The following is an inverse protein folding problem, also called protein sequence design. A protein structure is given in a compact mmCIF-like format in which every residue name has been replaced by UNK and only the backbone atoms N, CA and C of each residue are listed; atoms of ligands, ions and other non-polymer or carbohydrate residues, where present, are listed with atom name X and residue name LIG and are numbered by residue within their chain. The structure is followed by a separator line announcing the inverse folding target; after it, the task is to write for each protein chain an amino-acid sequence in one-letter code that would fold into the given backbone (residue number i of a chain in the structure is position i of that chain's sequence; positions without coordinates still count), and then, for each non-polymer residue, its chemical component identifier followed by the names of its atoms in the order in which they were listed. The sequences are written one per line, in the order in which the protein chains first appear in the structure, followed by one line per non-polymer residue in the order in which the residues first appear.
data_IF_294318283364
#
_entry.id   IF_294318283364
#
_cell.length_a   1.000
_cell.length_b   1.000
_cell.length_c   1.000
_cell.angle_alpha   90.00
_cell.angle_beta   90.00
_cell.angle_gamma   90.00
#
_symmetry.space_group_name_H-M   'P 1'
#
loop_
_entity.id
_entity.type
_entity.pdbx_description
1 polymer ?
#
# COMPACT_ATOMS: atom_id res chain seq x y z
N UNK A 1 31.95 23.24 -12.25
CA UNK A 1 31.62 24.07 -12.30
C UNK A 1 31.66 24.53 -13.79
N UNK A 2 30.35 25.17 -14.29
CA UNK A 2 30.05 26.02 -15.67
C UNK A 2 30.97 27.00 -15.64
N UNK A 3 31.48 27.60 -16.49
CA UNK A 3 32.68 28.57 -16.58
C UNK A 3 31.46 29.72 -16.48
N UNK A 4 31.59 31.19 -16.08
CA UNK A 4 30.95 32.28 -16.17
C UNK A 4 31.12 32.72 -17.83
N UNK A 5 31.65 32.48 -18.40
CA UNK A 5 31.20 32.67 -19.72
C UNK A 5 30.85 32.00 -20.49
N UNK A 6 30.37 31.12 -20.62
CA UNK A 6 29.70 29.96 -20.91
C UNK A 6 27.92 30.07 -20.08
N UNK A 7 27.74 30.41 -19.08
CA UNK A 7 26.42 30.53 -18.42
C UNK A 7 26.07 32.28 -19.03
N UNK A 8 27.26 33.67 -19.42
CA UNK A 8 26.55 34.39 -19.87
C UNK A 8 26.10 34.68 -21.45
N UNK A 9 26.93 33.21 -22.40
CA UNK A 9 26.55 32.92 -23.80
C UNK A 9 24.92 32.74 -23.92
N UNK A 10 23.91 32.10 -23.09
CA UNK A 10 22.96 31.82 -22.96
C UNK A 10 22.20 32.96 -23.41
N UNK A 11 21.10 32.49 -24.49
CA UNK A 11 20.24 33.79 -25.19
C UNK A 11 19.51 33.84 -24.04
N UNK A 12 19.04 33.59 -22.80
CA UNK A 12 17.52 34.18 -21.84
C UNK A 12 18.45 34.63 -20.91
N UNK A 13 20.89 35.00 -20.65
CA UNK A 13 20.56 35.84 -20.03
C UNK A 13 21.60 36.87 -20.84
N UNK A 14 21.05 37.29 -22.12
CA UNK A 14 21.43 38.13 -23.02
C UNK A 14 21.95 39.07 -22.65
N UNK A 15 20.18 39.71 -21.75
CA UNK A 15 20.36 40.65 -21.11
C UNK A 15 20.89 41.57 -20.26
N UNK A 16 21.52 40.40 -19.69
CA UNK A 16 22.48 41.02 -18.20
C UNK A 16 24.01 41.05 -18.22
N UNK A 17 24.29 41.11 -19.87
CA UNK A 17 25.70 41.04 -20.33
C UNK A 17 26.41 42.77 -20.01
N UNK A 18 25.54 43.90 -20.11
CA UNK A 18 26.28 44.94 -19.93
C UNK A 18 25.44 45.65 -18.77
N UNK A 19 25.06 44.92 -17.87
CA UNK A 19 23.86 45.56 -15.87
C UNK A 19 25.58 45.57 -15.65
N UNK A 20 25.53 46.51 -14.72
CA UNK A 20 26.74 46.97 -13.94
C UNK A 20 27.03 45.45 -12.49
N UNK A 21 25.79 45.29 -11.86
CA UNK A 21 25.45 44.53 -10.95
C UNK A 21 26.19 43.09 -11.52
N UNK A 22 26.48 42.83 -12.80
CA UNK A 22 26.97 41.31 -12.83
C UNK A 22 28.47 41.45 -12.08
N UNK A 23 29.24 42.04 -12.27
CA UNK A 23 30.17 42.18 -11.73
C UNK A 23 30.88 41.70 -10.21
N UNK A 24 29.41 42.34 -9.18
CA UNK A 24 29.70 41.74 -7.85
C UNK A 24 29.16 40.45 -7.72
N UNK A 25 27.96 40.02 -8.62
CA UNK A 25 27.63 38.75 -8.73
C UNK A 25 28.67 37.09 -8.82
N UNK A 26 28.71 36.56 -7.87
CA UNK A 26 29.28 35.84 -7.64
C UNK A 26 29.05 34.51 -8.78
N UNK A 27 30.19 33.48 -8.74
CA UNK A 27 29.71 32.16 -9.99
C UNK A 27 28.60 31.48 -9.29
N UNK A 28 28.54 31.31 -7.95
CA UNK A 28 27.26 30.42 -7.66
C UNK A 28 26.01 30.95 -7.62
N UNK A 29 26.08 32.38 -7.13
CA UNK A 29 24.34 33.08 -7.78
C UNK A 29 24.46 32.94 -9.22
N UNK A 30 25.43 33.10 -10.57
CA UNK A 30 24.97 33.44 -11.41
C UNK A 30 24.87 31.76 -12.22
N UNK A 31 25.05 30.93 -11.66
CA UNK A 31 24.79 29.49 -11.55
C UNK A 31 23.02 29.16 -11.43
N UNK A 32 22.45 29.81 -10.39
CA UNK A 32 20.89 29.64 -9.77
C UNK A 32 20.61 30.66 -10.72
N UNK A 33 20.93 31.84 -10.51
CA UNK A 33 20.40 32.49 -11.58
C UNK A 33 19.95 31.98 -13.29
N UNK A 34 21.27 31.71 -13.59
CA UNK A 34 20.85 31.07 -15.05
C UNK A 34 19.88 30.20 -14.60
N UNK A 35 19.73 29.03 -14.08
CA UNK A 35 18.62 28.13 -14.19
C UNK A 35 17.64 28.75 -14.26
N UNK A 36 17.50 29.94 -13.30
CA UNK A 36 16.11 30.22 -12.99
C UNK A 36 15.42 31.33 -14.12
N UNK A 37 16.33 31.88 -14.98
CA UNK A 37 16.44 32.34 -16.27
C UNK A 37 16.16 31.46 -17.27
N UNK A 38 16.55 30.11 -16.89
CA UNK A 38 16.00 29.63 -18.22
C UNK A 38 14.53 29.13 -17.71
N UNK A 39 14.06 28.60 -16.78
CA UNK A 39 13.25 28.35 -15.92
C UNK A 39 11.94 29.15 -16.66
N UNK A 40 12.58 30.35 -16.29
CA UNK A 40 11.60 31.22 -16.54
C UNK A 40 11.41 31.53 -18.23
N UNK A 41 12.38 31.36 -18.71
CA UNK A 41 12.70 31.42 -20.73
C UNK A 41 11.61 30.01 -21.01
N UNK A 42 11.48 28.86 -20.43
CA UNK A 42 11.16 27.64 -20.70
C UNK A 42 9.59 27.78 -20.64
N UNK A 43 9.30 28.39 -19.68
CA UNK A 43 7.65 28.37 -19.61
C UNK A 43 7.12 30.09 -19.94
N UNK A 44 7.65 31.03 -20.85
CA UNK A 44 7.41 31.98 -21.13
C UNK A 44 7.22 33.15 -20.23
N UNK A 45 8.30 33.17 -18.67
CA UNK A 45 7.17 33.60 -17.58
C UNK A 45 8.35 35.26 -17.77
N UNK A 46 7.49 36.23 -17.69
CA UNK A 46 7.54 38.01 -17.61
C UNK A 46 7.97 38.17 -16.27
N UNK A 47 7.13 37.92 -15.53
CA UNK A 47 6.76 38.36 -13.56
C UNK A 47 6.86 37.14 -13.32
N UNK A 48 7.67 36.43 -12.51
CA UNK A 48 7.39 35.57 -12.27
C UNK A 48 6.85 35.61 -10.94
N UNK A 49 5.98 35.27 -9.94
CA UNK A 49 5.38 35.14 -8.69
C UNK A 49 5.60 34.28 -7.63
N UNK A 50 5.23 34.18 -6.84
CA UNK A 50 5.32 32.27 -5.67
C UNK A 50 5.17 31.21 -6.23
N UNK A 51 4.17 31.19 -7.41
CA UNK A 51 3.55 30.11 -7.66
C UNK A 51 4.60 29.34 -8.84
N UNK A 52 5.41 30.55 -9.55
CA UNK A 52 6.67 30.25 -10.19
C UNK A 52 7.66 29.89 -9.38
N UNK A 53 7.98 30.51 -8.62
CA UNK A 53 8.99 30.23 -7.55
C UNK A 53 9.09 28.55 -7.20
N UNK A 54 7.84 28.64 -6.70
CA UNK A 54 7.61 27.24 -5.46
C UNK A 54 8.16 26.06 -6.83
N UNK A 55 7.45 26.36 -8.02
CA UNK A 55 7.23 25.15 -9.26
C UNK A 55 8.38 25.15 -9.52
N UNK A 56 9.62 26.08 -9.62
CA UNK A 56 10.99 26.08 -10.00
C UNK A 56 11.91 24.88 -9.17
N UNK A 57 11.44 25.58 -7.78
CA UNK A 57 12.20 24.78 -6.66
C UNK A 57 11.93 23.24 -6.73
N UNK A 58 11.10 23.06 -6.95
CA UNK A 58 10.68 21.40 -7.06
C UNK A 58 11.07 20.98 -8.63
N UNK A 59 10.66 21.42 -9.96
CA UNK A 59 11.16 20.83 -10.97
C UNK A 59 12.77 20.84 -11.56
N UNK A 60 13.50 22.28 -10.72
CA UNK A 60 14.75 22.46 -10.49
C UNK A 60 15.66 21.41 -9.80
N UNK A 61 15.26 20.76 -8.53
CA UNK A 61 15.25 20.26 -7.58
C UNK A 61 16.43 21.26 -6.76
N UNK A 62 15.88 22.03 -5.81
CA UNK A 62 16.83 23.81 -5.67
C UNK A 62 16.25 23.32 -4.30
N UNK A 63 18.02 23.60 -3.07
CA UNK A 63 17.94 23.19 -1.87
C UNK A 63 17.75 24.94 -1.53
N UNK A 64 17.31 25.18 -0.04
CA UNK A 64 17.35 26.14 0.65
C UNK A 64 18.30 27.07 0.05
N UNK A 65 19.53 26.66 0.75
CA UNK A 65 21.07 27.37 0.34
C UNK A 65 20.87 27.98 -1.09
N UNK A 66 20.65 26.98 -2.22
CA UNK A 66 20.42 27.81 -3.67
C UNK A 66 19.33 28.96 -3.69
N UNK A 67 18.17 28.89 -3.03
CA UNK A 67 17.38 29.70 -3.18
C UNK A 67 17.92 30.93 -2.69
N UNK A 68 18.48 30.90 -1.78
CA UNK A 68 19.02 32.06 -0.88
C UNK A 68 20.39 32.68 -1.89
N UNK A 69 21.13 32.00 -2.11
CA UNK A 69 22.03 32.38 -3.66
C UNK A 69 20.78 33.14 -4.40
N UNK A 70 20.15 32.50 -5.26
CA UNK A 70 19.15 33.43 -5.98
C UNK A 70 18.46 34.49 -5.46
N UNK A 71 17.90 34.82 -4.37
CA UNK A 71 17.61 35.88 -4.01
C UNK A 71 18.74 37.06 -4.09
N UNK A 72 19.76 36.38 -3.58
CA UNK A 72 20.60 38.10 -3.76
C UNK A 72 21.43 38.04 -5.10
N UNK A 73 21.36 37.19 -5.90
CA UNK A 73 21.37 37.41 -7.53
C UNK A 73 20.40 38.57 -7.78
N UNK A 74 19.39 37.97 -7.37
CA UNK A 74 18.07 39.01 -8.18
C UNK A 74 17.85 39.86 -7.33
N UNK A 75 18.33 40.57 -6.38
CA UNK A 75 18.26 41.49 -4.90
C UNK A 75 19.21 42.40 -6.20
N UNK A 76 20.81 41.85 -6.31
CA UNK A 76 21.35 42.48 -7.11
C UNK A 76 21.00 43.59 -8.01
N UNK A 77 20.00 43.20 -9.00
CA UNK A 77 19.50 43.27 -10.75
C UNK A 77 18.13 43.87 -10.14
N UNK A 78 17.82 44.14 -9.15
CA UNK A 78 16.95 45.49 -8.69
C UNK A 78 15.60 44.22 -8.41
N UNK A 79 15.41 43.55 -8.36
CA UNK A 79 14.26 42.64 -8.13
C UNK A 79 13.18 43.17 -7.32
N UNK A 80 11.69 42.97 -7.51
CA UNK A 80 10.81 43.68 -6.71
C UNK A 80 10.89 42.74 -5.45
N UNK A 81 10.65 43.84 -4.37
CA UNK A 81 9.97 43.21 -3.04
C UNK A 81 9.11 41.50 -3.46
N UNK A 82 7.91 41.68 -4.11
CA UNK A 82 6.94 40.66 -4.30
C UNK A 82 7.67 39.38 -4.59
N UNK A 83 8.70 39.28 -5.67
CA UNK A 83 9.59 38.35 -5.99
C UNK A 83 10.77 37.67 -5.06
N UNK A 84 11.39 39.22 -4.20
CA UNK A 84 11.63 38.48 -3.06
C UNK A 84 11.19 38.01 -1.62
N UNK A 85 9.93 38.14 -1.86
CA UNK A 85 8.77 37.38 -0.69
C UNK A 85 8.43 36.05 -0.78
N UNK A 86 8.46 36.25 -2.32
CA UNK A 86 8.47 34.65 -3.38
C UNK A 86 9.26 33.88 -3.16
N UNK A 87 10.54 33.94 -2.88
CA UNK A 87 11.82 33.19 -2.44
C UNK A 87 11.84 33.18 -1.09
N UNK A 88 11.57 34.13 -0.67
CA UNK A 88 11.77 33.71 0.83
C UNK A 88 10.80 32.51 1.39
N UNK A 89 9.56 32.71 0.69
CA UNK A 89 8.32 31.96 1.08
C UNK A 89 8.38 30.17 0.83
N UNK A 90 9.49 30.08 -0.47
CA UNK A 90 9.47 29.09 -1.34
C UNK A 90 10.99 28.52 -0.18
N UNK A 91 12.04 29.24 0.37
CA UNK A 91 13.12 29.15 0.79
C UNK A 91 12.46 28.15 2.27
N UNK A 92 11.49 29.06 3.18
CA UNK A 92 11.20 28.23 4.15
C UNK A 92 10.43 27.14 4.12
N UNK A 93 9.76 26.70 2.92
CA UNK A 93 9.20 25.84 2.43
C UNK A 93 9.74 24.65 2.52
N UNK A 94 11.16 24.52 2.00
CA UNK A 94 11.95 23.46 1.71
C UNK A 94 12.70 23.47 2.96
N UNK A 95 13.06 23.97 3.81
CA UNK A 95 13.67 24.10 4.89
C UNK A 95 12.69 23.47 5.94
N UNK A 96 11.09 23.22 5.65
CA UNK A 96 10.09 22.99 6.77
C UNK A 96 10.26 21.77 6.57
N UNK A 97 10.36 20.99 4.98
CA UNK A 97 10.05 20.21 4.21
C UNK A 97 11.66 19.16 4.45
N UNK A 98 12.84 19.52 4.28
CA UNK A 98 13.66 19.02 4.91
C UNK A 98 13.99 18.73 6.44
N UNK A 99 13.27 19.19 7.27
CA UNK A 99 13.32 19.39 8.71
C UNK A 99 12.13 18.07 9.00
N UNK A 100 11.09 17.56 8.33
CA UNK A 100 10.08 16.76 8.17
C UNK A 100 10.28 15.79 8.55
N UNK A 101 10.31 15.11 9.70
CA UNK A 101 9.63 13.57 10.08
C UNK A 101 9.08 13.16 9.47
N UNK A 102 9.47 11.85 8.73
CA UNK A 102 7.95 11.10 8.11
C UNK A 102 7.78 10.56 9.31
N UNK A 103 6.27 9.93 8.75
CA UNK A 103 5.73 8.65 9.78
C UNK A 103 6.31 7.19 9.53
N UNK A 104 7.44 7.18 10.07
CA UNK A 104 8.63 6.02 9.66
C UNK A 104 7.38 4.80 10.52
N UNK A 105 7.84 3.58 10.42
CA UNK A 105 7.12 2.43 10.82
C UNK A 105 7.53 2.36 12.40
N UNK A 106 7.52 3.24 12.99
CA UNK A 106 8.12 3.32 14.42
C UNK A 106 9.88 1.91 14.70
N UNK A 107 10.00 2.51 16.06
CA UNK A 107 11.01 0.93 16.36
C UNK A 107 9.65 0.00 16.48
N UNK A 108 10.20 -1.12 15.43
CA UNK A 108 9.43 -2.36 15.61
C UNK A 108 9.71 -2.67 17.57
N UNK A 109 8.58 -2.57 18.23
CA UNK A 109 8.63 -2.88 19.39
C UNK A 109 9.36 -3.93 19.68
N UNK A 110 10.59 -4.32 20.14
CA UNK A 110 11.18 -5.64 21.16
C UNK A 110 10.17 -6.02 21.77
N UNK A 111 9.25 -7.20 20.87
CA UNK A 111 8.16 -8.22 21.34
C UNK A 111 8.69 -9.27 22.50
N UNK A 112 9.49 -9.65 23.81
CA UNK A 112 9.32 -10.10 24.41
C UNK A 112 8.34 -11.48 23.98
N UNK A 113 8.88 -12.13 24.14
CA UNK A 113 8.20 -13.52 23.82
C UNK A 113 7.71 -13.96 25.15
N UNK A 114 6.42 -13.53 25.74
CA UNK A 114 5.72 -13.87 26.39
C UNK A 114 5.09 -15.41 26.65
N UNK A 115 4.82 -15.63 25.49
CA UNK A 115 3.70 -16.77 25.55
C UNK A 115 4.48 -18.11 24.03
N UNK A 116 5.97 -18.27 24.17
CA UNK A 116 6.33 -18.60 23.28
C UNK A 116 8.10 -18.62 23.26
N UNK A 117 8.90 -20.10 23.67
CA UNK A 117 10.31 -19.84 23.80
C UNK A 117 11.35 -19.21 22.42
N UNK A 118 12.11 -18.91 21.95
CA UNK A 118 12.87 -18.99 21.04
C UNK A 118 13.35 -20.11 20.53
N UNK A 119 14.34 -20.33 19.30
CA UNK A 119 14.42 -21.40 18.70
C UNK A 119 15.62 -22.16 19.79
N UNK A 120 16.52 -21.44 20.40
CA UNK A 120 17.66 -21.93 21.26
C UNK A 120 16.89 -22.54 22.78
N UNK A 121 15.70 -22.06 22.86
CA UNK A 121 15.06 -22.83 23.84
C UNK A 121 13.66 -24.00 23.64
N UNK A 122 14.03 -24.94 22.50
CA UNK A 122 13.42 -26.03 22.07
C UNK A 122 14.26 -26.97 21.98
N UNK A 123 13.87 -27.90 22.35
CA UNK A 123 14.98 -29.36 22.42
C UNK A 123 15.81 -29.19 21.13
N UNK A 124 16.79 -29.71 21.62
CA UNK A 124 18.46 -29.61 20.37
C UNK A 124 17.71 -30.64 19.36
N UNK A 125 17.57 -31.71 19.75
CA UNK A 125 17.29 -32.63 17.65
C UNK A 125 16.33 -31.83 17.14
N UNK A 126 15.12 -30.48 17.63
CA UNK A 126 14.17 -29.97 16.73
C UNK A 126 14.64 -28.79 16.48
N UNK A 127 15.74 -28.28 17.31
CA UNK A 127 16.84 -27.04 16.85
C UNK A 127 17.26 -27.46 15.13
N UNK A 128 18.58 -28.69 15.60
CA UNK A 128 18.58 -29.38 14.45
C UNK A 128 17.93 -29.64 13.31
N UNK A 129 16.72 -30.03 13.38
CA UNK A 129 15.67 -30.53 12.41
C UNK A 129 15.61 -28.78 11.46
N UNK A 130 15.25 -27.82 12.43
CA UNK A 130 14.76 -26.62 11.91
C UNK A 130 15.59 -26.19 11.17
N UNK A 131 17.23 -25.80 11.88
CA UNK A 131 17.71 -25.96 10.62
C UNK A 131 18.48 -26.03 9.51
N UNK A 132 18.13 -27.80 9.70
CA UNK A 132 18.26 -28.72 7.95
C UNK A 132 17.22 -28.40 7.13
N UNK A 133 15.95 -27.97 7.86
CA UNK A 133 14.62 -27.51 6.93
C UNK A 133 14.60 -26.73 6.05
N UNK A 134 15.29 -25.13 6.65
CA UNK A 134 15.97 -24.07 6.63
C UNK A 134 17.10 -24.21 5.31
N UNK A 135 18.30 -24.97 5.29
CA UNK A 135 19.47 -24.61 4.63
C UNK A 135 18.78 -25.21 3.38
N UNK A 136 17.85 -26.47 3.52
CA UNK A 136 17.45 -27.18 2.35
C UNK A 136 16.56 -26.42 1.52
N UNK A 137 16.01 -25.79 1.98
CA UNK A 137 14.90 -24.63 1.17
C UNK A 137 13.48 -25.71 1.37
N UNK A 138 13.34 -26.80 2.25
CA UNK A 138 12.14 -27.62 2.16
C UNK A 138 10.81 -27.03 2.05
N UNK A 139 10.86 -25.85 3.28
CA UNK A 139 8.96 -25.01 3.23
C UNK A 139 9.71 -23.58 3.06
N UNK A 140 8.94 -22.82 2.34
CA UNK A 140 9.39 -21.35 2.27
C UNK A 140 9.82 -20.66 3.44
N UNK A 141 10.06 -19.77 3.62
CA UNK A 141 10.59 -18.97 4.60
C UNK A 141 9.38 -18.26 5.88
N UNK A 142 8.48 -17.66 5.25
CA UNK A 142 7.76 -17.99 6.45
C UNK A 142 6.71 -19.06 6.40
N UNK A 143 7.23 -20.37 6.02
CA UNK A 143 6.32 -21.20 6.86
C UNK A 143 7.09 -21.66 8.13
N UNK A 144 8.33 -21.64 7.36
CA UNK A 144 9.62 -22.09 8.32
C UNK A 144 9.63 -21.21 9.99
N UNK A 145 9.45 -19.72 9.59
CA UNK A 145 9.41 -18.96 10.39
C UNK A 145 7.66 -19.06 11.44
N UNK A 146 6.46 -19.50 10.78
CA UNK A 146 5.73 -20.31 11.45
C UNK A 146 5.94 -21.35 12.28
N UNK A 147 6.82 -22.67 11.20
CA UNK A 147 6.72 -23.49 12.28
C UNK A 147 7.16 -23.64 13.65
N UNK A 148 8.57 -22.21 13.66
CA UNK A 148 9.30 -22.08 14.42
C UNK A 148 8.62 -21.30 15.84
N UNK A 149 8.04 -20.77 15.54
CA UNK A 149 6.55 -19.87 16.53
C UNK A 149 5.71 -20.91 17.43
N UNK A 150 5.18 -21.90 16.51
CA UNK A 150 4.28 -23.08 17.09
C UNK A 150 4.90 -23.91 17.92
N UNK A 151 6.01 -24.05 17.44
CA UNK A 151 7.11 -25.17 18.39
C UNK A 151 7.07 -24.08 19.73
N UNK A 152 7.66 -23.17 19.56
CA UNK A 152 8.19 -22.66 20.77
C UNK A 152 6.53 -22.11 21.52
N UNK A 153 5.81 -22.08 21.07
CA UNK A 153 4.21 -21.91 21.85
C UNK A 153 4.08 -23.43 22.34
N UNK A 154 4.18 -24.26 21.24
CA UNK A 154 4.28 -25.82 22.21
C UNK A 154 4.60 -26.23 23.59
N UNK A 155 6.23 -26.00 23.18
CA UNK A 155 7.30 -25.92 24.36
C UNK A 155 6.91 -25.11 25.65
N UNK A 156 6.69 -23.67 25.50
CA UNK A 156 6.37 -23.02 26.50
C UNK A 156 5.04 -23.64 27.27
N UNK A 157 3.71 -24.06 26.79
CA UNK A 157 2.55 -24.36 27.38
C UNK A 157 2.65 -25.78 27.66
N UNK A 158 4.17 -27.05 27.23
CA UNK A 158 4.15 -27.81 28.10
C UNK A 158 4.69 -27.45 29.58
N UNK A 159 5.88 -26.92 29.15
CA UNK A 159 6.22 -25.86 31.04
C UNK A 159 5.20 -25.01 31.39
N UNK A 160 4.60 -24.74 31.04
CA UNK A 160 3.44 -24.13 32.28
C UNK A 160 2.80 -25.11 32.89
N UNK A 161 2.80 -26.28 32.66
CA UNK A 161 1.46 -27.45 32.65
C UNK A 161 2.80 -28.11 33.36
N UNK A 162 3.80 -28.02 33.07
CA UNK A 162 5.16 -29.03 34.06
C UNK A 162 4.99 -30.44 33.78
N UNK A 163 4.73 -30.06 32.35
CA UNK A 163 5.42 -31.37 31.03
C UNK A 163 6.72 -30.88 30.67
N UNK A 164 6.98 -32.28 30.06
CA UNK A 164 8.45 -32.59 29.02
C UNK A 164 7.53 -32.28 27.90
N UNK A 165 8.12 -30.96 26.84
CA UNK A 165 8.08 -30.83 25.47
C UNK A 165 8.41 -31.98 24.36
N UNK A 166 6.46 -32.94 24.29
CA UNK A 166 6.99 -34.29 23.07
C UNK A 166 6.02 -34.04 22.75
N UNK A 167 6.13 -34.44 21.12
CA UNK A 167 4.75 -34.44 20.37
C UNK A 167 4.24 -35.23 19.95
N UNK A 168 4.48 -36.43 20.75
CA UNK A 168 3.70 -37.85 21.13
C UNK A 168 3.10 -38.00 22.30
N UNK A 169 3.13 -36.53 23.18
CA UNK A 169 3.02 -36.92 24.58
C UNK A 169 0.91 -35.99 24.72
N UNK A 170 0.46 -36.89 24.40
CA UNK A 170 -1.70 -36.15 24.66
C UNK A 170 -1.41 -35.16 25.62
N UNK A 171 -0.86 -35.32 27.11
CA UNK A 171 -1.30 -34.32 28.25
C UNK A 171 -0.57 -33.12 27.36
N UNK A 172 1.04 -33.00 26.95
CA UNK A 172 1.65 -31.97 26.05
C UNK A 172 0.74 -31.71 24.83
N UNK A 173 0.28 -32.05 24.36
CA UNK A 173 -1.28 -31.39 23.63
C UNK A 173 -2.02 -30.87 23.76
N UNK A 174 -2.58 -31.30 24.87
CA UNK A 174 -3.89 -30.95 25.20
C UNK A 174 -3.91 -29.60 26.12
N UNK A 175 -2.35 -29.47 26.67
CA UNK A 175 -1.82 -27.99 27.46
C UNK A 175 -1.62 -26.97 26.16
N UNK A 176 -0.85 -27.78 25.45
CA UNK A 176 -1.01 -26.48 24.16
C UNK A 176 -2.84 -26.27 23.70
N UNK A 177 -3.68 -26.90 23.08
CA UNK A 177 -4.57 -26.58 22.83
C UNK A 177 -5.32 -25.83 23.89
N UNK A 178 -5.70 -26.16 24.76
CA UNK A 178 -6.26 -25.41 25.88
C UNK A 178 -5.64 -24.15 26.34
N UNK A 179 -4.20 -23.60 26.32
CA UNK A 179 -3.69 -22.41 26.43
C UNK A 179 -4.04 -21.32 25.22
N UNK A 180 -3.99 -21.89 23.79
CA UNK A 180 -4.06 -21.13 22.75
C UNK A 180 -5.80 -21.24 22.24
N UNK A 181 -6.46 -21.78 22.89
CA UNK A 181 -7.87 -21.45 22.80
C UNK A 181 -8.55 -20.58 24.34
N UNK A 182 -7.86 -20.59 25.12
CA UNK A 182 -8.33 -19.66 26.12
C UNK A 182 -7.34 -17.80 25.63
N UNK A 183 -6.30 -18.27 25.17
CA UNK A 183 -6.07 -17.29 24.94
C UNK A 183 -6.95 -16.56 23.50
N UNK A 184 -6.98 -17.35 22.49
CA UNK A 184 -7.97 -17.05 21.68
C UNK A 184 -8.95 -16.72 21.62
N UNK A 185 -9.64 -16.90 22.49
CA UNK A 185 -11.35 -16.63 22.75
C UNK A 185 -11.55 -15.10 23.96
N UNK A 186 -10.22 -14.81 24.82
CA UNK A 186 -9.87 -14.37 25.47
C UNK A 186 -9.63 -12.95 24.91
N UNK A 187 -9.19 -12.79 23.64
CA UNK A 187 -9.25 -11.66 22.81
C UNK A 187 -10.51 -11.53 21.34
N UNK A 188 -11.52 -12.29 21.42
CA UNK A 188 -12.13 -12.72 20.34
C UNK A 188 -13.64 -12.86 21.11
N UNK A 189 -14.03 -11.92 22.12
CA UNK A 189 -15.35 -12.07 22.58
C UNK A 189 -15.92 -13.64 23.24
N UNK A 190 -14.96 -14.14 23.67
CA UNK A 190 -15.08 -15.72 23.92
C UNK A 190 -15.05 -16.82 23.37
N UNK A 191 -15.39 -16.53 22.34
CA UNK A 191 -15.55 -17.34 20.94
C UNK A 191 -13.62 -17.30 20.50
N UNK A 192 -13.50 -19.21 20.62
CA UNK A 192 -12.12 -18.72 19.87
C UNK A 192 -11.91 -18.33 18.30
N UNK A 193 -10.88 -18.43 18.33
CA UNK A 193 -10.49 -18.41 16.42
C UNK A 193 -10.06 -19.64 15.86
N UNK A 194 -10.73 -20.32 15.56
CA UNK A 194 -10.44 -21.85 14.63
C UNK A 194 -9.01 -21.86 13.70
N UNK A 195 -9.26 -20.92 13.24
CA UNK A 195 -8.26 -20.72 12.10
C UNK A 195 -6.98 -20.93 12.76
N UNK A 196 -6.69 -20.04 13.74
CA UNK A 196 -5.32 -19.88 14.33
C UNK A 196 -5.40 -20.91 15.11
N UNK A 197 -5.72 -21.93 15.80
CA UNK A 197 -5.81 -23.34 16.36
C UNK A 197 -5.35 -23.90 15.20
N UNK A 198 -6.19 -24.16 13.88
CA UNK A 198 -5.89 -25.03 12.60
C UNK A 198 -4.02 -25.10 12.41
N UNK A 199 -4.08 -23.67 11.96
CA UNK A 199 -2.96 -22.94 11.27
C UNK A 199 -1.38 -23.63 12.69
N UNK A 200 -1.67 -23.58 13.44
CA UNK A 200 -1.02 -24.47 15.12
C UNK A 200 -0.33 -25.99 14.82
N UNK A 201 -2.09 -26.80 14.84
CA UNK A 201 -1.67 -28.09 14.06
C UNK A 201 -1.24 -28.27 13.01
N UNK A 202 -1.19 -27.50 11.95
CA UNK A 202 -0.87 -27.82 10.76
C UNK A 202 0.64 -27.98 10.52
N UNK A 203 1.02 -27.03 11.21
CA UNK A 203 2.84 -26.43 11.62
C UNK A 203 3.25 -27.45 12.29
N UNK A 204 2.68 -28.14 13.12
CA UNK A 204 3.24 -29.11 14.59
C UNK A 204 3.38 -30.32 13.54
N UNK A 205 1.74 -30.87 12.85
CA UNK A 205 1.87 -32.11 11.74
C UNK A 205 3.16 -31.74 10.77
N UNK A 206 3.01 -31.14 9.92
CA UNK A 206 4.32 -30.61 9.34
C UNK A 206 5.65 -31.07 9.42
N UNK A 207 5.78 -30.57 10.87
CA UNK A 207 7.28 -30.55 11.43
C UNK A 207 7.63 -32.21 12.11
N UNK A 208 6.26 -32.23 12.80
CA UNK A 208 6.49 -33.51 13.25
C UNK A 208 6.89 -35.11 11.82
N UNK A 209 6.27 -34.84 10.70
CA UNK A 209 6.78 -35.37 9.41
C UNK A 209 8.06 -35.54 9.31
N UNK A 210 8.51 -34.17 9.21
CA UNK A 210 10.10 -33.78 9.31
C UNK A 210 10.75 -34.31 9.82
N UNK A 211 10.56 -34.31 10.93
CA UNK A 211 11.45 -34.70 12.06
C UNK A 211 11.72 -35.78 12.33
N UNK A 212 11.04 -36.86 11.31
CA UNK A 212 10.66 -38.44 11.55
C UNK A 212 10.07 -38.86 12.71
N UNK A 213 9.11 -38.32 13.59
CA UNK A 213 8.12 -38.81 14.04
C UNK A 213 7.39 -39.71 14.19
N UNK A 214 6.91 -40.71 15.02
CA UNK A 214 6.06 -42.09 14.53
C UNK A 214 4.76 -41.83 13.41
N UNK A 215 4.37 -42.45 13.13
CA UNK A 215 2.84 -42.48 12.06
C UNK A 215 2.03 -41.97 13.22
N UNK A 216 1.80 -42.89 14.27
CA UNK A 216 0.87 -42.57 15.48
C UNK A 216 0.88 -41.24 15.83
N UNK A 217 1.88 -40.76 16.08
CA UNK A 217 1.78 -38.79 16.34
C UNK A 217 1.58 -38.07 15.07
N UNK A 218 2.43 -38.45 14.02
CA UNK A 218 1.66 -37.57 12.94
C UNK A 218 0.04 -37.97 12.84
N UNK A 219 -0.30 -38.77 13.02
CA UNK A 219 -1.52 -39.27 12.74
C UNK A 219 -2.38 -38.58 14.09
N UNK A 220 -1.84 -38.77 15.01
CA UNK A 220 -3.24 -37.83 16.08
C UNK A 220 -2.96 -36.20 16.13
N UNK A 221 -1.78 -35.77 15.54
CA UNK A 221 -1.49 -34.52 15.29
C UNK A 221 -2.91 -33.96 13.83
N UNK A 222 -3.01 -34.73 13.22
CA UNK A 222 -3.43 -35.12 11.71
C UNK A 222 -5.06 -35.08 12.28
N UNK A 223 -5.79 -35.93 13.30
CA UNK A 223 -7.13 -36.07 13.81
C UNK A 223 -7.14 -34.63 14.64
N UNK A 224 -6.60 -33.98 15.15
CA UNK A 224 -6.51 -32.67 15.79
C UNK A 224 -6.73 -31.46 14.95
N UNK A 225 -5.93 -31.50 13.93
CA UNK A 225 -5.97 -30.63 12.32
C UNK A 225 -7.37 -30.59 11.56
N UNK A 226 -7.67 -32.04 12.02
CA UNK A 226 -9.11 -32.13 10.35
C UNK A 226 -10.29 -31.80 11.62
N UNK A 227 -10.21 -32.23 12.56
CA UNK A 227 -11.29 -31.33 13.83
C UNK A 227 -11.56 -29.80 13.61
N UNK A 228 -10.32 -29.27 13.40
CA UNK A 228 -10.40 -27.93 13.86
C UNK A 228 -10.16 -27.12 12.75
N UNK A 229 -10.37 -27.88 11.22
CA UNK A 229 -10.37 -27.67 9.79
C UNK A 229 -12.29 -27.60 9.38
N UNK A 230 -12.81 -28.75 10.06
CA UNK A 230 -14.12 -28.55 10.59
C UNK A 230 -14.90 -27.44 11.14
N UNK A 231 -14.11 -26.84 12.12
CA UNK A 231 -14.51 -26.02 13.18
C UNK A 231 -14.50 -24.53 12.39
N UNK A 232 -13.09 -24.55 11.75
CA UNK A 232 -13.16 -23.67 11.11
C UNK A 232 -14.08 -23.48 9.86
N UNK A 233 -14.41 -24.19 8.99
CA UNK A 233 -15.50 -24.30 8.20
C UNK A 233 -16.77 -23.36 9.03
N UNK A 234 -17.15 -24.03 9.96
CA UNK A 234 -18.12 -23.85 10.52
C UNK A 234 -18.29 -22.04 11.48
N UNK A 235 -16.92 -21.47 11.01
CA UNK A 235 -16.72 -20.06 11.80
C UNK A 235 -17.17 -19.18 10.75
N UNK A 236 -17.49 -17.86 10.34
CA UNK A 236 -17.40 -17.17 9.56
C UNK A 236 -16.35 -16.21 9.50
N UNK A 237 -15.45 -15.97 8.89
CA UNK A 237 -14.17 -15.03 8.97
C UNK A 237 -14.58 -13.95 9.13
N UNK A 238 -13.22 -13.48 9.78
CA UNK A 238 -13.19 -12.11 10.80
C UNK A 238 -13.35 -11.09 9.41
N UNK A 239 -12.87 -11.28 8.74
CA UNK A 239 -12.73 -10.20 7.22
C UNK A 239 -14.18 -9.87 7.05
N UNK A 240 -15.35 -11.19 7.19
CA UNK A 240 -16.57 -11.00 6.54
C UNK A 240 -17.08 -9.68 7.78
N UNK A 241 -17.02 -9.88 8.96
CA UNK A 241 -17.63 -9.06 10.02
C UNK A 241 -17.05 -7.48 9.73
N UNK A 242 -15.70 -7.15 9.26
CA UNK A 242 -15.72 -6.12 9.00
C UNK A 242 -15.81 -5.78 7.30
N UNK A 243 -16.53 -5.98 6.44
CA UNK A 243 -17.27 -5.91 5.60
C UNK A 243 -18.19 -5.06 6.07
N UNK A 244 -18.72 -5.02 6.59
CA UNK A 244 -20.01 -4.84 7.24
C UNK A 244 -20.39 -3.40 7.55
N UNK A 245 -18.95 -3.03 8.28
CA UNK A 245 -18.62 -1.63 9.39
C UNK A 245 -17.57 -1.09 7.86
N UNK A 246 -16.93 -1.81 7.16
CA UNK A 246 -15.85 -0.77 6.33
C UNK A 246 -16.89 0.12 5.45
N UNK A 247 -18.30 -0.21 4.71
CA UNK A 247 -19.23 0.48 3.99
C UNK A 247 -18.92 -0.28 2.82
N UNK A 248 -19.27 0.23 1.83
CA UNK A 248 -19.47 -0.15 0.24
C UNK A 248 -18.12 0.51 -0.98
N UNK A 249 -17.42 0.01 -1.55
CA UNK A 249 -16.64 0.67 -2.66
C UNK A 249 -17.51 2.52 -2.80
N UNK A 250 -18.21 2.46 -2.89
CA UNK A 250 -18.82 4.02 -3.65
C UNK A 250 -18.62 4.65 -2.20
N UNK A 251 -19.40 4.26 -1.57
CA UNK A 251 -19.32 5.29 0.21
C UNK A 251 -17.31 5.52 0.70
N UNK A 252 -16.82 4.45 -0.09
CA UNK A 252 -15.56 5.16 0.43
C UNK A 252 -14.69 5.43 -0.77
N UNK A 253 -15.30 5.88 -1.76
CA UNK A 253 -15.04 6.66 -2.68
C UNK A 253 -15.65 8.07 -2.60
N UNK A 254 -17.03 8.30 -2.29
CA UNK A 254 -17.36 9.37 -1.36
C UNK A 254 -16.97 10.26 -0.62
N UNK A 255 -16.04 8.91 0.35
CA UNK A 255 -15.36 9.38 1.57
C UNK A 255 -13.53 9.89 1.08
N UNK A 256 -13.60 8.87 -0.03
CA UNK A 256 -12.17 9.81 -0.51
C UNK A 256 -12.06 11.27 -1.22
N UNK A 257 -12.96 11.48 -1.62
CA UNK A 257 -13.49 12.88 -2.69
C UNK A 257 -13.79 13.89 -1.41
N UNK A 258 -14.38 13.68 -0.18
CA UNK A 258 -14.39 14.47 1.33
C UNK A 258 -13.21 14.39 1.31
N UNK A 259 -12.56 13.53 1.70
CA UNK A 259 -11.11 14.01 2.09
C UNK A 259 -9.84 14.56 1.36
N UNK A 260 -10.03 14.44 0.08
CA UNK A 260 -9.42 15.45 -0.74
C UNK A 260 -10.20 16.76 -1.23
N UNK A 261 -11.12 17.08 -0.60
CA UNK A 261 -11.94 18.42 -0.40
C UNK A 261 -11.71 19.41 0.71
N UNK A 262 -11.53 18.07 1.89
CA UNK A 262 -10.47 18.64 3.30
C UNK A 262 -9.36 19.13 3.25
N UNK A 263 -8.55 18.40 2.60
CA UNK A 263 -7.04 18.97 2.18
C UNK A 263 -6.71 20.30 1.75
N UNK A 264 -7.76 20.58 0.79
CA UNK A 264 -7.59 21.89 0.49
C UNK A 264 -7.65 23.07 1.30
N UNK A 265 -8.90 22.18 2.77
CA UNK A 265 -9.24 23.67 3.66
C UNK A 265 -8.52 23.21 4.97
N UNK A 266 -7.17 22.83 4.85
CA UNK A 266 -6.45 22.35 5.76
C UNK A 266 -5.01 23.18 5.70
N UNK A 267 -4.99 23.94 7.39
CA UNK A 267 -4.00 25.27 7.51
C UNK A 267 -2.68 24.80 6.98
N UNK A 268 -2.20 23.62 7.78
CA UNK A 268 -1.07 23.35 7.68
C UNK A 268 -0.42 22.43 6.68
N UNK A 269 0.51 22.57 5.46
CA UNK A 269 1.16 22.04 4.35
C UNK A 269 1.08 20.86 4.35
N UNK A 270 1.82 20.24 5.80
CA UNK A 270 1.46 18.72 6.17
C UNK A 270 0.66 17.63 6.15
N UNK A 271 -0.23 18.78 6.49
CA UNK A 271 -1.27 17.87 6.78
C UNK A 271 -2.63 17.94 5.22
N UNK A 272 -2.49 19.08 4.81
CA UNK A 272 -2.65 18.82 3.26
C UNK A 272 -2.08 17.42 2.38
N UNK A 273 -1.11 17.51 2.17
CA UNK A 273 -0.21 16.39 1.94
C UNK A 273 -0.47 14.83 2.56
N UNK A 274 -0.98 14.71 3.45
CA UNK A 274 -1.13 13.68 4.37
C UNK A 274 -2.69 13.20 4.05
N UNK A 275 -3.43 14.14 4.13
CA UNK A 275 -4.79 14.25 3.05
C UNK A 275 -4.93 13.80 2.21
N UNK A 276 -4.65 14.25 0.86
CA UNK A 276 -4.27 13.86 -0.64
C UNK A 276 -3.84 12.65 -0.35
N UNK A 277 -2.38 12.04 0.07
CA UNK A 277 -2.19 11.00 0.34
C UNK A 277 -3.30 9.76 1.00
N UNK A 278 -4.14 10.43 1.54
CA UNK A 278 -5.55 9.22 1.97
C UNK A 278 -6.32 9.23 1.23
N UNK A 279 -6.66 9.95 0.59
CA UNK A 279 -8.14 10.49 -0.08
C UNK A 279 -7.42 9.12 -1.94
N UNK A 280 -6.21 9.41 -1.84
CA UNK A 280 -6.01 8.61 -2.89
C UNK A 280 -5.60 6.90 -2.71
N UNK A 281 -5.01 6.90 -1.44
CA UNK A 281 -4.72 5.87 -0.90
C UNK A 281 -6.04 4.90 -0.74
N UNK A 282 -7.35 5.56 -0.31
CA UNK A 282 -9.07 4.91 -0.47
C UNK A 282 -9.28 4.21 -1.90
N UNK A 283 -9.13 6.05 -2.54
CA UNK A 283 -9.69 6.20 -3.81
C UNK A 283 -9.04 4.57 -4.73
N UNK A 284 -8.11 4.70 -4.74
CA UNK A 284 -7.13 4.22 -5.95
C UNK A 284 -6.86 2.10 -5.03
N UNK A 285 -7.05 2.10 -3.86
CA UNK A 285 -7.66 1.12 -3.27
C UNK A 285 -8.78 0.47 -3.38
N UNK A 286 -9.84 1.28 -4.20
CA UNK A 286 -10.99 0.47 -4.63
C UNK A 286 -10.79 -0.01 -6.07
N UNK A 287 -10.31 0.87 -6.53
CA UNK A 287 -10.06 0.71 -8.48
C UNK A 287 -8.74 -0.05 -8.44
N UNK A 288 -7.96 -0.39 -7.76
CA UNK A 288 -6.51 -1.42 -7.71
C UNK A 288 -6.84 -1.98 -6.53
N UNK A 289 -7.35 -2.67 -6.15
CA UNK A 289 -7.02 -3.34 -4.59
C UNK A 289 -5.87 -3.85 -4.09
N UNK A 290 -4.41 -3.75 -4.56
CA UNK A 290 -3.22 -4.06 -4.53
C UNK A 290 -3.55 -4.64 -2.97
N UNK A 291 -2.21 -5.13 -2.81
CA UNK A 291 -1.80 -5.69 -1.34
C UNK A 291 -0.77 -4.58 -0.91
N UNK A 292 -0.68 -3.81 0.23
CA UNK A 292 0.47 -3.16 0.62
C UNK A 292 1.62 -2.75 0.43
N UNK A 293 2.02 -4.67 0.15
CA UNK A 293 3.41 -5.07 -0.39
C UNK A 293 3.62 -4.67 -1.58
N UNK A 294 2.89 -4.83 -2.54
CA UNK A 294 2.30 -4.51 -4.11
C UNK A 294 2.34 -3.02 -4.29
N UNK A 295 1.34 -2.40 -3.26
CA UNK A 295 1.77 -0.67 -3.17
C UNK A 295 2.81 0.12 -3.08
N UNK A 296 4.05 -0.89 -2.27
CA UNK A 296 5.38 -0.08 -2.25
C UNK A 296 5.88 -0.68 -3.11
N UNK A 297 5.90 -1.80 -3.92
CA UNK A 297 6.51 -2.00 -4.77
C UNK A 297 6.48 -1.64 -6.29
N UNK A 298 5.24 -2.03 -6.13
CA UNK A 298 4.96 -1.56 -8.08
C UNK A 298 3.77 0.09 -8.10
N UNK A 299 3.22 0.82 -6.81
CA UNK A 299 2.84 1.82 -7.04
C UNK A 299 3.58 3.14 -7.28
N UNK A 300 4.85 3.37 -8.32
CA UNK A 300 5.92 3.67 -8.41
C UNK A 300 5.76 3.96 -10.06
N UNK A 301 5.73 5.57 -9.96
CA UNK A 301 5.48 5.94 -11.12
C UNK A 301 6.62 5.41 -12.06
N UNK A 302 6.52 4.90 -13.63
CA UNK A 302 7.49 5.10 -14.78
C UNK A 302 8.16 3.02 -14.08
N UNK A 303 7.43 2.32 -12.94
CA UNK A 303 8.22 1.01 -12.65
C UNK A 303 6.34 0.11 -12.78
N UNK A 304 5.64 0.90 -12.05
CA UNK A 304 4.22 -0.31 -11.97
C UNK A 304 2.42 1.11 -12.34
N UNK A 305 3.46 1.79 -12.69
CA UNK A 305 2.12 3.07 -12.55
C UNK A 305 2.67 3.67 -14.08
N UNK A 306 1.89 3.96 -14.90
CA UNK A 306 2.14 4.58 -16.51
C UNK A 306 0.99 5.50 -16.31
N UNK A 307 1.64 6.70 -17.64
CA UNK A 307 0.50 7.26 -17.46
C UNK A 307 -0.04 7.19 -19.72
N UNK A 308 -1.17 7.07 -19.79
CA UNK A 308 -1.05 7.20 -21.29
C UNK A 308 -2.15 8.10 -21.92
N UNK A 309 -0.67 9.40 -22.64
CA UNK A 309 -0.92 10.15 -23.33
C UNK A 309 -2.25 10.32 -24.12
N UNK A 310 -2.34 9.46 -24.68
CA UNK A 310 -3.50 9.66 -25.89
C UNK A 310 -4.77 9.08 -25.22
N UNK A 311 -5.15 8.43 -24.01
CA UNK A 311 -6.04 8.32 -23.90
C UNK A 311 -6.19 9.27 -22.64
N UNK A 312 -5.28 10.30 -22.03
CA UNK A 312 -5.33 10.86 -20.72
C UNK A 312 -5.59 10.16 -19.32
N UNK A 313 -5.14 9.27 -19.25
CA UNK A 313 -5.54 7.97 -18.11
C UNK A 313 -3.96 7.90 -17.43
N UNK A 314 -4.25 7.18 -16.27
CA UNK A 314 -3.11 6.52 -15.64
C UNK A 314 -3.41 5.14 -15.37
N UNK A 315 -2.47 3.99 -15.89
CA UNK A 315 -2.79 2.75 -16.20
C UNK A 315 -1.68 2.23 -15.14
N UNK A 316 -2.06 1.47 -14.00
CA UNK A 316 -1.40 0.11 -13.11
C UNK A 316 -0.88 -1.38 -14.24
N UNK A 317 0.13 -1.50 -14.37
CA UNK A 317 0.80 -2.39 -15.11
C UNK A 317 1.80 -3.67 -14.15
N UNK A 318 1.18 -4.35 -13.20
CA UNK A 318 2.83 -5.07 -12.67
C UNK A 318 2.40 -6.47 -12.50
N UNK A 319 3.00 -7.44 -12.08
CA UNK A 319 2.98 -8.40 -11.63
C UNK A 319 2.83 -9.04 -10.33
N UNK A 320 1.60 -9.03 -9.56
CA UNK A 320 1.89 -8.80 -7.93
C UNK A 320 2.64 -10.12 -7.29
N UNK A 321 3.54 -9.95 -6.49
CA UNK A 321 4.19 -10.44 -5.62
C UNK A 321 3.76 -12.04 -5.11
N UNK A 322 2.25 -12.02 -4.98
CA UNK A 322 2.00 -13.54 -4.38
C UNK A 322 1.64 -14.30 -5.69
N UNK A 323 1.52 -13.43 -6.85
CA UNK A 323 1.20 -14.40 -8.05
C UNK A 323 2.38 -14.40 -8.70
N UNK A 324 3.62 -14.09 -8.66
CA UNK A 324 4.97 -13.60 -9.92
C UNK A 324 5.28 -15.20 -10.07
N UNK A 325 5.43 -16.27 -9.55
CA UNK A 325 5.57 -17.77 -9.99
C UNK A 325 4.51 -18.46 -10.30
N UNK A 326 3.18 -18.01 -10.34
CA UNK A 326 2.53 -18.62 -10.94
C UNK A 326 1.80 -18.06 -12.69
N UNK A 327 1.91 -16.68 -12.31
CA UNK A 327 0.60 -15.71 -13.19
C UNK A 327 2.21 -14.79 -14.05
N UNK A 328 2.61 -15.13 -15.19
CA UNK A 328 3.94 -14.19 -15.89
C UNK A 328 2.79 -12.95 -16.73
N UNK A 329 1.77 -13.35 -16.85
CA UNK A 329 0.70 -11.81 -17.32
C UNK A 329 0.58 -10.91 -16.50
N UNK A 330 1.18 -9.60 -16.64
CA UNK A 330 0.55 -8.52 -15.60
C UNK A 330 -0.61 -8.33 -15.62
N UNK A 331 -0.78 -8.19 -14.08
CA UNK A 331 -2.51 -6.91 -13.95
C UNK A 331 -2.18 -6.03 -14.81
N UNK A 332 -3.42 -5.61 -15.27
CA UNK A 332 -3.39 -4.16 -15.94
C UNK A 332 -4.67 -3.43 -16.09
N UNK A 333 -4.78 -2.11 -15.11
CA UNK A 333 -6.08 -1.88 -15.19
C UNK A 333 -5.67 -0.53 -15.90
N UNK A 334 -6.25 0.38 -16.48
CA UNK A 334 -6.70 1.66 -16.89
C UNK A 334 -7.58 1.58 -15.97
N UNK A 335 -7.20 3.34 -15.48
CA UNK A 335 -8.10 4.37 -14.75
C UNK A 335 -9.14 4.95 -16.00
N UNK A 336 -9.99 5.34 -15.25
CA UNK A 336 -11.14 6.49 -15.90
C UNK A 336 -10.64 8.01 -15.43
N UNK A 337 -11.01 8.60 -16.94
CA UNK A 337 -10.43 9.78 -16.13
C UNK A 337 -11.05 10.60 -14.74
N UNK A 338 -12.67 10.41 -14.22
CA UNK A 338 -12.39 11.15 -12.61
C UNK A 338 -11.55 10.37 -11.37
N UNK A 339 -10.92 9.17 -11.90
CA UNK A 339 -9.62 8.40 -11.02
C UNK A 339 -8.99 9.48 -11.06
N UNK A 340 -8.03 10.44 -12.14
CA UNK A 340 -6.76 10.87 -11.87
C UNK A 340 -6.87 11.81 -11.09
N UNK A 341 -7.98 12.61 -10.57
CA UNK A 341 -7.75 13.46 -9.61
C UNK A 341 -6.78 13.67 -8.58
N UNK A 342 -7.41 12.18 -8.09
CA UNK A 342 -6.58 10.96 -7.08
C UNK A 342 -5.07 11.42 -6.88
N UNK A 343 -4.33 11.00 -8.54
CA UNK A 343 -2.71 10.82 -8.48
C UNK A 343 -2.68 11.84 -8.95
N UNK A 344 -3.07 12.77 -9.62
CA UNK A 344 -2.43 14.28 -9.84
C UNK A 344 -2.87 15.44 -9.10
N UNK A 345 -3.76 14.88 -8.26
CA UNK A 345 -3.24 16.10 -6.64
C UNK A 345 -2.23 15.22 -5.98
N UNK A 346 -1.62 13.83 -5.68
CA UNK A 346 -0.58 13.45 -5.30
C UNK A 346 0.89 14.19 -6.20
N UNK A 347 0.62 14.77 -7.38
CA UNK A 347 1.75 15.14 -8.20
C UNK A 347 1.39 16.26 -8.35
N UNK A 348 0.22 17.29 -8.07
CA UNK A 348 0.79 19.04 -7.70
C UNK A 348 0.88 19.14 -6.20
N UNK A 349 0.39 18.51 -4.98
CA UNK A 349 0.25 18.97 -4.15
C UNK A 349 -0.41 20.35 -3.99
N UNK A 350 0.61 21.27 -3.17
CA UNK A 350 0.36 22.70 -3.24
C UNK A 350 0.77 23.60 -4.48
N UNK A 351 1.54 22.94 -5.53
CA UNK A 351 1.83 23.40 -6.85
C UNK A 351 0.27 23.82 -7.32
N UNK A 352 0.90 24.82 -8.55
CA UNK A 352 -0.08 25.50 -9.25
C UNK A 352 -0.42 24.18 -10.47
N UNK A 353 -1.53 23.74 -11.01
CA UNK A 353 -2.37 23.18 -11.83
C UNK A 353 -1.49 23.28 -13.52
N UNK A 354 -1.05 24.68 -13.16
CA UNK A 354 -0.84 24.58 -14.79
C UNK A 354 1.11 23.96 -14.90
N UNK A 355 1.17 23.33 -13.88
CA UNK A 355 2.92 22.79 -14.05
C UNK A 355 2.21 21.21 -13.55
N UNK A 356 0.93 20.80 -13.71
CA UNK A 356 0.65 19.38 -13.78
C UNK A 356 1.58 18.52 -14.65
N UNK A 357 1.58 19.34 -16.31
CA UNK A 357 2.78 18.28 -16.96
C UNK A 357 4.01 17.69 -16.52
N UNK A 358 4.62 19.35 -16.19
CA UNK A 358 6.21 19.00 -15.63
C UNK A 358 6.84 18.19 -14.58
N UNK A 359 5.52 18.52 -13.70
CA UNK A 359 5.55 17.55 -12.60
C UNK A 359 5.08 16.34 -12.46
N UNK A 360 4.07 15.74 -13.40
CA UNK A 360 3.57 14.44 -13.73
C UNK A 360 5.38 13.73 -14.20
N UNK A 361 5.72 14.39 -15.61
CA UNK A 361 6.76 14.01 -16.00
C UNK A 361 8.01 13.99 -15.10
N UNK A 362 8.90 14.63 -14.37
CA UNK A 362 9.57 14.53 -13.51
C UNK A 362 9.29 13.43 -12.38
N UNK A 363 7.96 13.00 -11.80
CA UNK A 363 7.62 12.13 -10.73
C UNK A 363 8.28 10.69 -11.69
N UNK A 364 7.66 10.42 -13.14
CA UNK A 364 7.64 9.56 -13.77
C UNK A 364 9.63 9.56 -14.10
N UNK A 365 10.23 10.50 -14.55
CA UNK A 365 11.57 10.23 -14.52
C UNK A 365 12.33 10.01 -13.28
N UNK A 366 12.29 10.38 -12.15
CA UNK A 366 12.68 10.42 -10.54
C UNK A 366 12.22 8.55 -10.65
N UNK A 367 11.04 8.35 -10.94
CA UNK A 367 10.55 6.73 -10.56
C UNK A 367 10.21 7.34 -8.94
N UNK A 368 9.27 8.21 -8.99
CA UNK A 368 9.00 8.49 -7.76
C UNK A 368 7.44 7.64 -6.92
N UNK A 369 8.38 6.79 -5.98
CA UNK A 369 6.76 6.38 -4.83
C UNK A 369 5.30 6.88 -5.10
N UNK A 370 4.06 6.51 -5.77
CA UNK A 370 3.13 7.24 -5.42
C UNK A 370 2.76 7.73 -4.37
N UNK A 371 2.79 6.95 -3.26
CA UNK A 371 2.72 7.87 -1.74
C UNK A 371 4.11 8.50 -1.08
N UNK A 372 4.46 9.54 -0.83
CA UNK A 372 5.06 10.52 -0.36
C UNK A 372 4.80 10.92 0.79
N UNK A 373 5.81 10.76 2.06
CA UNK A 373 5.68 12.21 3.36
C UNK A 373 5.93 13.23 3.04
N UNK A 374 5.54 14.28 3.40
CA UNK A 374 5.49 16.19 3.12
C UNK A 374 7.18 16.16 2.59
N UNK A 375 7.76 15.30 3.83
CA UNK A 375 9.64 15.72 3.26
C UNK A 375 10.33 15.06 2.22
N UNK A 376 9.03 14.38 0.91
CA UNK A 376 9.43 13.97 -0.16
C UNK A 376 9.42 12.09 0.33
N UNK A 377 10.24 11.87 1.28
CA UNK A 377 10.20 10.28 1.62
C UNK A 377 9.04 9.17 1.32
N UNK A 378 9.23 8.17 0.66
CA UNK A 378 8.27 7.05 0.72
C UNK A 378 7.69 6.94 2.15
N UNK A 379 6.34 6.53 1.58
CA UNK A 379 5.10 6.28 3.11
C UNK A 379 5.98 4.95 3.26
N UNK A 380 5.94 4.18 4.51
CA UNK A 380 6.22 2.90 4.82
C UNK A 380 5.14 1.91 4.55
N UNK A 381 5.16 0.56 4.36
CA UNK A 381 4.19 -0.23 4.04
C UNK A 381 3.06 -0.31 5.04
N UNK A 382 3.19 0.27 6.43
CA UNK A 382 2.22 0.05 7.15
C UNK A 382 1.31 1.44 6.77
N UNK A 383 1.58 2.28 6.34
CA UNK A 383 1.02 3.62 6.35
C UNK A 383 -0.20 3.19 5.84
N UNK A 384 0.04 2.51 4.60
CA UNK A 384 -1.41 2.21 4.28
C UNK A 384 -2.12 1.87 4.26
N UNK A 385 -2.41 0.58 5.08
CA UNK A 385 -2.93 -0.10 5.46
C UNK A 385 -4.00 0.82 7.11
N UNK A 386 -3.18 1.63 7.53
CA UNK A 386 -3.30 2.32 8.37
C UNK A 386 -4.25 3.81 7.79
N UNK A 387 -3.81 4.00 6.58
CA UNK A 387 -4.77 5.47 6.02
C UNK A 387 -6.13 4.99 5.64
N UNK A 388 -6.30 3.30 5.01
CA UNK A 388 -7.66 2.71 5.09
C UNK A 388 -8.36 2.52 6.75
N UNK A 389 -7.52 1.99 7.44
CA UNK A 389 -7.94 1.76 8.96
C UNK A 389 -8.58 2.73 9.56
N UNK A 390 -8.46 4.09 9.13
CA UNK A 390 -8.52 5.36 9.72
C UNK A 390 -10.14 5.90 9.48
N UNK A 391 -10.78 5.01 7.62
CA UNK A 391 -11.58 5.26 7.41
C UNK A 391 -12.67 3.95 7.36
N UNK A 392 -12.38 3.01 6.65
CA UNK A 392 -12.94 1.57 6.64
C UNK A 392 -13.04 0.89 8.09
N UNK A 393 -11.83 1.43 9.47
CA UNK A 393 -11.86 0.59 10.74
C UNK A 393 -11.41 -0.59 10.30
N UNK A 394 -10.10 -1.01 9.18
CA UNK A 394 -9.51 -1.92 8.92
C UNK A 394 -8.55 -2.02 7.82
N UNK A 395 -7.56 -2.50 7.68
CA UNK A 395 -6.68 -2.58 6.28
C UNK A 395 -6.74 -2.46 5.04
N UNK A 396 -6.15 -1.98 4.82
CA UNK A 396 -6.37 -2.09 2.84
C UNK A 396 -6.88 -3.29 2.03
N UNK A 397 -6.41 -4.37 2.67
CA UNK A 397 -6.97 -5.64 2.40
C UNK A 397 -8.40 -6.10 2.10
N UNK A 398 -9.07 -5.30 2.71
CA UNK A 398 -10.41 -5.18 2.95
C UNK A 398 -11.28 -4.98 1.68
N UNK A 399 -10.06 -3.74 0.63
CA UNK A 399 -11.03 -3.79 -0.59
C UNK A 399 -11.17 -4.79 -1.69
N UNK A 400 -10.22 -5.75 -1.41
CA UNK A 400 -10.36 -7.07 -2.27
C UNK A 400 -11.71 -7.76 -2.03
N UNK A 401 -11.96 -7.82 -0.67
CA UNK A 401 -13.03 -8.39 -0.43
C UNK A 401 -14.70 -7.86 -0.35
N UNK A 402 -14.52 -6.55 -0.37
CA UNK A 402 -15.20 -5.98 -0.80
C UNK A 402 -15.71 -5.66 -2.23
N UNK A 403 -14.94 -5.68 -2.94
CA UNK A 403 -15.37 -6.23 -4.61
C UNK A 403 -15.93 -7.32 -4.79
N UNK A 404 -15.91 -8.66 -4.31
CA UNK A 404 -16.36 -9.63 -4.32
C UNK A 404 -17.98 -9.64 -3.55
N UNK A 405 -18.17 -8.91 -3.05
CA UNK A 405 -18.96 -8.43 -1.66
C UNK A 405 -20.31 -7.74 -3.14
N UNK A 406 -19.90 -6.82 -3.38
CA UNK A 406 -20.50 -5.48 -3.75
C UNK A 406 -20.88 -5.76 -5.18
N UNK A 407 -19.92 -6.40 -5.96
CA UNK A 407 -19.88 -6.73 -7.22
C UNK A 407 -21.18 -7.81 -7.74
N UNK A 408 -21.32 -8.60 -6.61
CA UNK A 408 -22.06 -9.95 -6.81
C UNK A 408 -23.42 -10.16 -7.33
N UNK A 409 -23.90 -8.96 -6.74
CA UNK A 409 -25.38 -8.59 -7.50
C UNK A 409 -25.58 -7.97 -9.24
N UNK A 410 -24.24 -8.55 -9.55
CA UNK A 410 -24.10 -8.68 -11.33
C UNK A 410 -23.71 -10.03 -11.66
N UNK A 411 -24.21 -10.97 -10.77
CA UNK A 411 -23.91 -12.28 -11.14
C UNK A 411 -22.20 -12.66 -11.29
N UNK A 412 -22.35 -13.75 -12.42
CA UNK A 412 -21.16 -14.03 -13.12
C UNK A 412 -20.24 -12.77 -13.32
N UNK A 413 -20.31 -12.17 -13.84
CA UNK A 413 -19.64 -11.21 -14.63
C UNK A 413 -18.91 -9.84 -13.76
N UNK A 414 -19.81 -9.73 -12.12
CA UNK A 414 -19.07 -9.10 -10.91
C UNK A 414 -18.37 -9.81 -10.50
N UNK A 415 -18.48 -11.27 -10.70
CA UNK A 415 -17.46 -12.17 -9.85
C UNK A 415 -15.66 -12.38 -10.36
N UNK A 416 -16.26 -12.25 -11.91
CA UNK A 416 -15.05 -11.88 -12.75
C UNK A 416 -13.94 -10.59 -12.39
N UNK A 417 -14.79 -9.66 -12.74
CA UNK A 417 -14.15 -8.19 -12.47
C UNK A 417 -13.25 -8.59 -11.03
N UNK A 418 -14.33 -8.82 -10.19
CA UNK A 418 -13.41 -8.70 -8.68
C UNK A 418 -12.31 -9.67 -8.85
N UNK A 419 -12.58 -10.79 -9.56
CA UNK A 419 -11.52 -11.97 -10.26
C UNK A 419 -10.18 -10.90 -10.59
N UNK A 420 -10.66 -10.42 -11.89
CA UNK A 420 -9.41 -10.01 -12.85
C UNK A 420 -8.64 -8.51 -11.76
N UNK A 421 -9.48 -7.86 -11.40
CA UNK A 421 -8.99 -6.72 -10.03
C UNK A 421 -8.30 -7.04 -9.35
N UNK A 422 -8.18 -8.11 -8.25
CA UNK A 422 -7.54 -9.10 -7.91
C UNK A 422 -6.71 -9.91 -8.36
N UNK A 423 -6.29 -10.09 -9.44
CA UNK A 423 -5.37 -11.13 -10.13
C UNK A 423 -5.55 -12.23 -9.49
N UNK A 424 -7.06 -13.23 -9.46
CA UNK A 424 -7.46 -14.13 -8.80
C UNK A 424 -7.50 -15.13 -9.76
N UNK A 425 -6.68 -16.14 -9.91
CA UNK A 425 -7.19 -17.45 -11.15
C UNK A 425 -7.55 -18.72 -10.69
N UNK A 426 -7.79 -19.07 -9.18
CA UNK A 426 -7.94 -19.92 -8.58
C UNK A 426 -9.49 -19.88 -8.30
N UNK A 427 -11.04 -20.81 -8.48
CA UNK A 427 -11.93 -20.72 -7.50
C UNK A 427 -11.81 -20.63 -6.76
N UNK A 428 -10.89 -21.81 -5.64
CA UNK A 428 -10.56 -22.11 -4.07
C UNK A 428 -9.89 -20.61 -3.76
N UNK A 429 -9.31 -19.76 -4.47
CA UNK A 429 -8.90 -18.10 -3.96
C UNK A 429 -10.28 -17.40 -4.07
N UNK A 430 -11.60 -17.13 -5.62
CA UNK A 430 -12.49 -16.59 -5.30
C UNK A 430 -13.42 -17.15 -4.30
N UNK A 431 -13.95 -18.49 -4.08
CA UNK A 431 -14.43 -18.56 -3.26
C UNK A 431 -13.98 -17.66 -1.41
N UNK A 432 -12.78 -18.00 -1.56
CA UNK A 432 -12.43 -17.33 -0.12
C UNK A 432 -12.52 -16.18 -0.02
N UNK A 433 -12.66 -14.67 -1.31
CA UNK A 433 -13.20 -13.31 -0.73
C UNK A 433 -14.97 -13.25 -0.98
N UNK A 434 -15.53 -14.77 -1.17
CA UNK A 434 -17.10 -14.31 -1.13
C UNK A 434 -17.64 -14.64 0.25
N UNK A 435 -18.49 -13.31 0.80
CA UNK A 435 -19.07 -13.31 1.81
C UNK A 435 -20.60 -14.59 1.87
N UNK A 436 -20.93 -14.74 2.62
CA UNK A 436 -22.38 -15.35 2.35
C UNK A 436 -23.48 -14.44 2.21
N UNK A 437 -23.40 -13.63 2.82
CA UNK A 437 -24.31 -12.50 1.88
C UNK A 437 -24.08 -12.35 0.24
N UNK A 438 -22.90 -11.92 -0.49
CA UNK A 438 -22.38 -12.09 -1.63
C UNK A 438 -22.99 -13.72 -2.08
N UNK A 439 -22.81 -15.01 -1.86
CA UNK A 439 -23.48 -16.05 -1.73
C UNK A 439 -25.38 -15.82 -2.08
N UNK A 440 -26.02 -15.30 -1.22
CA UNK A 440 -27.27 -14.96 -1.05
C UNK A 440 -27.53 -14.51 -2.23
N UNK A 441 -26.98 -13.56 -2.89
CA UNK A 441 -27.15 -12.17 -3.68
C UNK A 441 -26.91 -12.73 -5.41
N UNK A 442 -26.46 -13.74 -5.23
CA UNK A 442 -26.13 -15.07 -6.40
C UNK A 442 -27.14 -15.76 -6.88
N UNK A 443 -27.84 -16.04 -5.42
CA UNK A 443 -28.55 -17.17 -5.86
C UNK A 443 -30.34 -16.24 -6.06
N UNK A 444 -30.22 -15.38 -5.54
CA UNK A 444 -31.15 -14.09 -5.51
C UNK A 444 -31.25 -13.77 -6.94
N UNK A 445 -30.20 -13.44 -7.49
CA UNK A 445 -30.44 -13.32 -8.81
C UNK A 445 -30.66 -14.41 -9.97
N UNK A 446 -30.15 -15.98 -9.66
CA UNK A 446 -29.78 -17.01 -10.44
C UNK A 446 -31.80 -17.07 -10.24
N UNK A 447 -32.57 -16.68 -9.16
CA UNK A 447 -34.19 -16.94 -9.23
C UNK A 447 -34.99 -15.84 -10.27
N UNK A 448 -34.14 -14.46 -9.83
CA UNK A 448 -34.88 -13.41 -10.75
C UNK A 448 -34.70 -13.98 -12.31
N UNK A 449 -33.40 -13.93 -12.64
CA UNK A 449 -33.17 -14.47 -14.36
C UNK A 449 -33.56 -15.67 -14.78
N UNK A 450 -34.62 -16.36 -13.37
CA UNK A 450 -35.60 -17.76 -13.79
C UNK A 450 -36.86 -17.29 -14.26
N UNK A 451 -37.40 -16.12 -13.29
CA UNK A 451 -38.59 -15.77 -13.18
C UNK A 451 -38.55 -14.81 -14.47
N UNK A 452 -37.60 -13.89 -15.12
CA UNK A 452 -37.48 -13.44 -16.31
C UNK A 452 -37.77 -13.98 -17.48
N UNK A 453 -36.92 -15.23 -17.54
CA UNK A 453 -36.90 -15.84 -18.77
C UNK A 453 -38.14 -16.89 -18.95
N UNK A 454 -39.34 -17.08 -17.55
CA UNK A 454 -40.59 -17.49 -17.68
C UNK A 454 -41.70 -16.34 -18.19
N UNK A 455 -41.68 -14.97 -17.74
CA UNK A 455 -42.09 -13.87 -17.75
C UNK A 455 -41.97 -13.46 -19.55
N UNK A 456 -40.54 -13.57 -19.60
CA UNK A 456 -40.23 -13.37 -21.50
C UNK A 456 -40.38 -14.83 -21.93
N UNK A 457 -41.27 -15.70 -21.62
CA UNK A 457 -41.18 -16.76 -22.14
C UNK A 457 -42.78 -16.39 -23.56
N UNK A 458 -42.24 -16.08 -24.30
CA UNK A 458 -43.10 -15.78 -25.81
C UNK A 458 -44.15 -16.83 -25.56
N UNK A 459 -45.31 -16.76 -26.04
CA UNK A 459 -46.33 -17.74 -25.88
C UNK A 459 -45.86 -19.57 -26.55
N UNK A 460 -45.78 -19.86 -24.95
CA UNK A 460 -45.37 -21.19 -25.07
C UNK A 460 -46.79 -21.84 -25.65
N UNK A 461 -48.22 -21.43 -25.85
CA UNK A 461 -49.44 -21.76 -26.39
C UNK A 461 -48.95 -22.23 -27.99
N UNK A 462 -47.98 -22.18 -28.49
CA UNK A 462 -47.57 -22.46 -29.87
C UNK A 462 -46.57 -24.01 -29.81
N UNK A 463 -47.00 -24.72 -28.77
CA UNK A 463 -45.68 -25.58 -28.32
C UNK A 463 -46.91 -26.82 -27.91
N UNK A 464 -47.93 -26.52 -27.13
CA UNK A 464 -49.18 -27.64 -26.92
C UNK A 464 -50.32 -28.08 -28.13
#
# INVERSE_FOLDING_TARGET
MTPRSILLRAEHMAHLLDHPALSVVTDDELQVLELFMRFCAEHGLTEPGYVDVDAFTVLSVVSSRKVELLARALNQFGAGSALQDALQKARLKIEHQANFKGVTKGRNRAYSRSVSVGVDGLPDAWQETLQTLHQECVFASETHKRMQNRLGMFVWSSAQAGLTPDLGSRPAQQALYNDIRARSAARNDGVPRWSYLRSTWEEMRRFASAHGSSDDVVMALGNTYTELTRLEAAQEPLKFSKIVDAGTTTSLLAEAVEVLAQAQLASSPAKRWNLRNRAAAIAIGCAVPARPGDVVEHHVFGAGLFYDQAQGVYRFKYVPQKTEHQIYEPLEISLTPPWNQFIDALILQDQDPRYLVNLREKAFADQRPLYVNYGGTPCVYAWYSGAWCAVAGTGGHIARTLLYDEFSDMGPFGLEYAAASNHHISEKIKAKYRSSASIRKSYAQAHNTMVERYANADDISDLI
#
